data_IF_345181195931
#
_entry.id   IF_345181195931
#
_cell.length_a   1.000
_cell.length_b   1.000
_cell.length_c   1.000
_cell.angle_alpha   90.00
_cell.angle_beta   90.00
_cell.angle_gamma   90.00
#
_symmetry.space_group_name_H-M   'P 1'
#
loop_
_entity.id
_entity.type
_entity.pdbx_description
1 polymer ?
#
# COMPACT_ATOMS: atom_id res chain seq x y z
N UNK A 1 -3.33 -0.19 -14.22
CA UNK A 1 -2.16 -0.61 -13.63
C UNK A 1 -1.55 -1.69 -13.08
N UNK A 2 -2.61 -2.88 -12.66
CA UNK A 2 -2.11 -4.07 -12.53
C UNK A 2 -2.10 -4.51 -14.06
N UNK A 3 -2.55 -4.25 -15.10
CA UNK A 3 -2.12 -4.83 -16.45
C UNK A 3 -0.79 -4.11 -17.15
N UNK A 4 -0.22 -3.24 -16.78
CA UNK A 4 0.59 -2.53 -16.69
C UNK A 4 1.81 -3.39 -16.39
N UNK A 5 2.05 -3.88 -14.95
CA UNK A 5 2.55 -4.15 -14.21
C UNK A 5 3.31 -6.14 -15.05
N UNK A 6 1.68 -6.66 -15.35
CA UNK A 6 1.69 -8.11 -16.11
C UNK A 6 2.69 -7.80 -17.17
N UNK A 7 3.19 -6.27 -17.97
CA UNK A 7 3.63 -6.42 -19.32
C UNK A 7 5.02 -5.77 -18.99
N UNK A 8 5.45 -5.34 -17.91
CA UNK A 8 6.57 -4.45 -17.42
C UNK A 8 7.18 -5.50 -16.37
N UNK A 9 7.80 -6.67 -16.25
CA UNK A 9 8.94 -7.14 -15.85
C UNK A 9 9.99 -6.90 -15.08
N UNK A 10 10.98 -6.62 -13.78
CA UNK A 10 11.67 -5.72 -13.59
C UNK A 10 11.13 -4.83 -12.45
N UNK A 11 10.16 -4.61 -12.34
CA UNK A 11 10.05 -3.74 -10.72
C UNK A 11 9.81 -3.67 -10.03
N UNK A 12 10.51 -3.98 -8.97
CA UNK A 12 11.13 -3.78 -7.83
C UNK A 12 10.61 -2.87 -7.04
N UNK A 13 8.82 -2.15 -6.99
CA UNK A 13 8.18 -1.28 -5.90
C UNK A 13 7.27 -1.74 -4.98
N UNK A 14 7.13 -1.30 -4.06
CA UNK A 14 6.26 -1.32 -3.13
C UNK A 14 5.20 -0.19 -3.50
N UNK A 15 3.94 -0.05 -4.72
CA UNK A 15 2.92 0.68 -4.75
C UNK A 15 1.98 0.78 -3.61
N UNK A 16 2.02 2.37 -3.00
CA UNK A 16 1.10 2.83 -2.16
C UNK A 16 -0.31 3.36 -3.09
N UNK A 17 -1.82 3.26 -3.16
CA UNK A 17 -2.79 3.67 -3.46
C UNK A 17 -3.87 4.05 -2.38
N UNK A 18 -4.40 4.80 -2.71
CA UNK A 18 -6.05 5.34 -2.12
C UNK A 18 -6.68 6.04 -3.09
N UNK A 19 -7.69 5.57 -3.14
CA UNK A 19 -8.58 6.14 -4.48
C UNK A 19 -9.78 6.76 -3.73
N UNK A 20 -10.25 6.75 -2.55
CA UNK A 20 -11.10 7.72 -1.85
C UNK A 20 -10.38 9.16 -1.10
N UNK A 21 -11.06 10.12 -1.54
CA UNK A 21 -11.16 11.22 -1.21
C UNK A 21 -11.17 11.35 0.11
N UNK A 22 -12.72 10.78 0.82
CA UNK A 22 -13.05 10.26 2.54
C UNK A 22 -12.19 9.01 2.41
N UNK A 23 -11.06 9.20 3.05
CA UNK A 23 -10.48 7.97 4.21
C UNK A 23 -10.02 7.82 5.17
N UNK A 24 -10.90 7.89 6.20
CA UNK A 24 -10.78 8.16 7.82
C UNK A 24 -9.89 7.38 8.37
N UNK A 25 -9.50 6.23 8.07
CA UNK A 25 -8.65 4.96 8.18
C UNK A 25 -7.30 5.23 7.81
N UNK A 26 -7.11 5.87 6.51
CA UNK A 26 -6.25 6.61 5.48
C UNK A 26 -5.56 5.38 5.14
N UNK A 27 -6.47 4.13 4.73
CA UNK A 27 -5.88 2.83 4.10
C UNK A 27 -5.17 3.21 2.52
N UNK A 28 -4.35 2.54 2.67
CA UNK A 28 -3.30 2.96 1.63
C UNK A 28 -2.70 1.44 0.77
N UNK A 29 -3.36 0.47 -0.08
CA UNK A 29 -2.93 -0.43 -0.63
C UNK A 29 -1.50 -0.88 -0.83
N UNK A 30 -0.97 -1.20 -0.65
CA UNK A 30 0.67 -1.72 -1.12
C UNK A 30 0.24 -3.21 -2.05
N UNK A 31 0.83 -3.05 -3.08
CA UNK A 31 1.15 -4.60 -3.87
C UNK A 31 2.61 -4.50 -4.05
N UNK A 32 3.62 -5.77 -4.47
CA UNK A 32 4.98 -5.94 -4.50
C UNK A 32 5.11 -7.20 -5.08
N UNK A 33 5.48 -7.70 -5.98
CA UNK A 33 5.99 -8.48 -6.73
C UNK A 33 7.50 -9.28 -6.47
N UNK A 34 7.33 -10.00 -5.72
CA UNK A 34 9.27 -10.32 -5.54
C UNK A 34 9.90 -11.35 -6.62
N UNK A 35 11.17 -11.48 -6.31
CA UNK A 35 11.57 -11.57 -7.25
C UNK A 35 11.35 -13.75 -7.89
N UNK A 36 11.09 -14.16 -6.97
CA UNK A 36 10.28 -15.02 -6.69
C UNK A 36 8.93 -15.55 -7.44
N UNK A 37 8.48 -14.51 -8.38
CA UNK A 37 7.44 -14.04 -8.92
C UNK A 37 6.05 -14.36 -7.73
N UNK A 38 5.78 -14.28 -6.91
CA UNK A 38 4.93 -13.94 -5.66
C UNK A 38 4.63 -12.61 -5.54
N UNK A 39 2.85 -12.60 -5.57
CA UNK A 39 2.67 -11.19 -4.94
C UNK A 39 2.08 -11.33 -3.59
N UNK A 40 2.82 -10.22 -2.86
CA UNK A 40 2.44 -9.24 -1.86
C UNK A 40 1.69 -8.46 -1.62
N UNK A 41 0.33 -8.58 -1.17
CA UNK A 41 -0.78 -7.56 -0.92
C UNK A 41 -1.11 -6.62 0.44
N UNK A 42 -0.63 -5.20 0.81
CA UNK A 42 -1.01 -5.08 2.23
C UNK A 42 -1.63 -4.00 1.77
N UNK A 43 -1.76 -3.68 3.30
CA UNK A 43 -2.94 -2.82 3.77
C UNK A 43 -1.98 -1.69 4.98
N UNK A 44 -1.89 -0.55 4.27
CA UNK A 44 -1.41 0.34 5.45
C UNK A 44 -2.51 1.71 5.66
N UNK A 45 -2.79 1.36 6.95
CA UNK A 45 -3.71 2.23 7.89
C UNK A 45 -3.33 3.02 8.85
N UNK A 46 -4.00 3.80 8.79
CA UNK A 46 -4.40 4.71 10.79
C UNK A 46 -5.01 4.66 11.42
N UNK A 47 -5.34 3.32 12.07
CA UNK A 47 -6.34 3.21 13.18
C UNK A 47 -5.64 2.29 14.32
N UNK A 48 -6.79 1.44 15.10
CA UNK A 48 -6.67 1.05 16.51
C UNK A 48 -6.69 -0.54 16.07
N UNK A 49 -6.13 -1.55 16.78
CA UNK A 49 -6.53 -2.43 17.07
C UNK A 49 -7.67 -3.08 16.42
N UNK A 50 -8.57 -2.61 16.87
CA UNK A 50 -9.93 -3.47 15.86
C UNK A 50 -10.53 -3.33 14.62
N UNK A 51 -9.59 -1.58 14.41
CA UNK A 51 -9.60 -1.37 12.62
C UNK A 51 -8.63 -2.36 11.85
N UNK A 52 -7.38 -2.53 12.84
CA UNK A 52 -6.37 -3.35 12.33
C UNK A 52 -6.88 -5.19 11.95
N UNK A 53 -7.50 -5.79 12.93
CA UNK A 53 -8.17 -6.64 12.95
C UNK A 53 -8.84 -6.93 11.77
N UNK A 54 -9.92 -5.88 11.67
CA UNK A 54 -10.77 -5.76 10.70
C UNK A 54 -10.09 -6.44 9.32
N UNK A 55 -9.66 -5.21 8.97
CA UNK A 55 -9.02 -4.88 7.40
C UNK A 55 -7.76 -6.27 7.26
N UNK A 56 -7.08 -6.54 8.10
CA UNK A 56 -6.50 -7.64 8.06
C UNK A 56 -6.83 -9.31 7.86
N UNK A 57 -8.19 -9.33 8.44
CA UNK A 57 -9.28 -10.65 8.32
C UNK A 57 -9.54 -10.24 7.19
N UNK A 58 -10.15 -8.88 6.50
CA UNK A 58 -10.78 -9.11 5.49
C UNK A 58 -9.93 -9.34 4.33
N UNK A 59 -8.77 -8.51 4.27
CA UNK A 59 -7.75 -9.16 3.08
C UNK A 59 -6.73 -10.37 3.02
N UNK A 60 -6.92 -11.32 4.05
CA UNK A 60 -6.77 -12.22 4.15
C UNK A 60 -7.85 -13.31 2.83
N UNK A 61 -9.17 -12.68 3.66
CA UNK A 61 -10.54 -13.59 3.14
C UNK A 61 -10.20 -13.27 1.35
N UNK A 62 -10.07 -11.84 1.23
CA UNK A 62 -9.99 -11.74 -0.25
C UNK A 62 -9.11 -12.00 -1.08
N UNK A 63 -8.05 -12.81 -0.49
CA UNK A 63 -6.84 -13.17 -1.25
C UNK A 63 -6.73 -14.50 -1.19
N UNK A 64 -7.74 -15.26 -0.67
CA UNK A 64 -7.75 -16.64 0.05
C UNK A 64 -6.58 -17.15 0.63
N UNK A 65 -5.76 -16.21 1.69
CA UNK A 65 -4.43 -16.70 1.91
C UNK A 65 -4.67 -16.97 3.59
N UNK A 66 -3.95 -18.14 3.89
CA UNK A 66 -3.85 -18.58 5.24
C UNK A 66 -2.41 -17.49 6.26
N UNK A 67 -1.87 -17.79 5.07
CA UNK A 67 -0.98 -16.57 5.98
C UNK A 67 -0.85 -15.10 5.97
N UNK A 68 -0.69 -14.25 6.83
CA UNK A 68 -0.33 -12.71 6.87
C UNK A 68 0.38 -11.94 8.05
N UNK A 69 1.02 -11.32 8.15
CA UNK A 69 1.90 -10.47 9.07
C UNK A 69 1.19 -9.13 9.08
N UNK A 70 1.11 -8.82 10.68
CA UNK A 70 0.87 -7.42 11.13
C UNK A 70 2.58 -6.70 11.28
N UNK A 71 2.71 -5.78 10.53
CA UNK A 71 3.92 -4.82 11.20
C UNK A 71 3.41 -3.56 11.91
N UNK A 72 3.45 -2.52 12.55
CA UNK A 72 3.21 -1.04 13.09
C UNK A 72 5.22 -0.62 12.28
N UNK A 73 4.74 -0.13 11.51
CA UNK A 73 5.91 1.17 11.11
C UNK A 73 5.14 2.11 11.77
N UNK A 74 5.78 2.89 11.87
CA UNK A 74 5.91 4.74 12.31
C UNK A 74 6.18 5.19 10.86
N UNK A 75 4.87 5.45 10.34
CA UNK A 75 4.49 6.23 9.11
C UNK A 75 5.29 8.15 9.00
N UNK A 76 6.26 7.78 8.19
CA UNK A 76 6.69 9.56 8.09
C UNK A 76 5.40 10.31 7.90
N UNK A 77 5.18 11.50 8.74
CA UNK A 77 4.02 11.79 8.37
C UNK A 77 3.41 12.23 7.06
N UNK A 78 2.90 11.70 6.25
CA UNK A 78 2.23 12.00 5.24
C UNK A 78 0.67 12.35 5.31
N UNK A 79 -0.18 13.31 5.30
CA UNK A 79 -1.71 13.19 5.68
C UNK A 79 -2.26 12.94 4.29
N UNK A 80 -1.46 12.95 3.00
CA UNK A 80 -2.08 12.47 1.79
C UNK A 80 -1.05 12.77 0.67
N UNK A 81 -1.45 12.24 -0.73
CA UNK A 81 -0.36 12.45 -1.95
C UNK A 81 -0.28 13.60 -1.94
N UNK A 82 -0.82 14.78 -2.00
CA UNK A 82 0.15 16.19 -1.83
C UNK A 82 0.54 16.64 -1.08
N UNK A 83 1.19 15.84 -0.11
CA UNK A 83 2.52 15.94 0.79
C UNK A 83 3.70 15.46 -0.09
N UNK A 84 3.21 14.19 -0.25
CA UNK A 84 4.50 13.37 -1.27
C UNK A 84 4.95 14.07 -2.62
N UNK A 85 3.86 14.53 -3.61
CA UNK A 85 4.20 15.46 -4.46
C UNK A 85 4.82 16.88 -4.19
N UNK A 86 4.65 17.46 -3.09
CA UNK A 86 5.34 18.74 -2.74
C UNK A 86 6.53 18.35 -2.21
N UNK A 87 6.89 17.37 -1.28
CA UNK A 87 8.50 16.99 -1.47
C UNK A 87 9.31 16.35 -2.15
N UNK A 88 8.70 15.97 -3.12
CA UNK A 88 9.29 15.04 -4.40
C UNK A 88 9.03 15.71 -5.38
N UNK A 89 8.04 16.38 -5.86
CA UNK A 89 7.78 16.99 -6.99
C UNK A 89 8.58 18.32 -7.55
N UNK A 90 9.30 18.62 -6.53
CA UNK A 90 10.33 19.69 -6.76
C UNK A 90 11.54 19.59 -7.93
N UNK A 91 12.15 18.27 -7.91
CA UNK A 91 13.05 18.11 -8.27
C UNK A 91 12.83 17.78 -10.27
N UNK A 92 12.06 18.11 -10.46
CA UNK A 92 11.51 17.67 -11.91
C UNK A 92 11.83 18.98 -12.58
N UNK A 93 12.54 20.52 -12.27
CA UNK A 93 13.09 21.42 -12.73
C UNK A 93 14.23 21.52 -12.84
N UNK A 94 15.28 20.84 -13.59
CA UNK A 94 16.41 21.47 -13.63
C UNK A 94 17.41 20.75 -14.27
#
# INVERSE_FOLDING_TARGET
MINYFIENTGLNQTFYWNKNHDNPDKIMVGANITEDDKLIMSLTIDGNEETESKYFEKLKNILNSDIGVISYINPVEYNNGQDFITKYGQNSST
#
